data_IF_266498028226
#
_entry.id   IF_266498028226
#
_cell.length_a   1.000
_cell.length_b   1.000
_cell.length_c   1.000
_cell.angle_alpha   90.00
_cell.angle_beta   90.00
_cell.angle_gamma   90.00
#
_symmetry.space_group_name_H-M   'P 1'
#
loop_
_entity.id
_entity.type
_entity.pdbx_description
1 polymer ?
#
# COMPACT_ATOMS: atom_id res chain seq x y z
N UNK A 1 2.15 -36.53 7.32
CA UNK A 1 1.01 -35.73 7.85
C UNK A 1 1.40 -34.47 6.76
N UNK A 2 0.64 -34.25 6.02
CA UNK A 2 0.50 -33.48 4.81
C UNK A 2 -0.99 -32.28 5.27
N UNK A 3 0.14 -31.47 6.26
CA UNK A 3 -1.46 -30.68 6.08
C UNK A 3 -1.88 -30.02 5.14
N UNK A 4 -3.53 -29.75 4.78
CA UNK A 4 -3.67 -29.65 3.81
C UNK A 4 -3.98 -28.09 3.50
N UNK A 5 -3.31 -27.30 3.84
CA UNK A 5 -3.95 -26.10 3.09
C UNK A 5 -4.62 -25.87 2.10
N UNK A 6 -6.39 -25.13 2.50
CA UNK A 6 -7.14 -24.68 1.36
C UNK A 6 -6.23 -24.02 -0.09
N UNK A 7 -5.49 -23.02 0.96
CA UNK A 7 -4.82 -22.24 0.16
C UNK A 7 -3.48 -23.03 -0.94
N UNK A 8 -3.33 -23.98 -0.89
CA UNK A 8 -2.30 -25.03 -1.38
C UNK A 8 -2.03 -24.86 -2.81
N UNK A 9 -3.39 -24.28 -3.43
CA UNK A 9 -3.79 -25.12 -4.76
C UNK A 9 -3.74 -23.40 -5.49
N UNK A 10 -3.31 -22.32 -4.39
CA UNK A 10 -3.95 -20.68 -5.01
C UNK A 10 -2.47 -20.08 -5.03
N UNK A 11 -2.28 -19.12 -5.73
CA UNK A 11 -0.62 -17.79 -5.17
C UNK A 11 -0.51 -17.50 -3.72
N UNK A 12 -1.61 -17.67 -3.14
CA UNK A 12 -2.07 -17.13 -1.33
C UNK A 12 -1.16 -18.31 -0.38
N UNK A 13 -0.99 -19.14 -1.04
CA UNK A 13 0.04 -20.28 -0.32
C UNK A 13 1.11 -19.66 0.13
N UNK A 14 0.89 -19.97 1.40
CA UNK A 14 1.98 -19.46 2.98
C UNK A 14 1.76 -17.98 3.11
N UNK A 15 0.27 -17.32 2.92
CA UNK A 15 -0.21 -16.01 3.12
C UNK A 15 -0.98 -16.44 4.54
N UNK A 16 -0.61 -16.93 5.71
CA UNK A 16 -1.23 -17.17 7.12
C UNK A 16 -2.67 -16.33 7.85
N UNK A 17 -2.07 -14.87 7.68
CA UNK A 17 -2.91 -13.83 8.13
C UNK A 17 -3.80 -13.79 7.66
N UNK A 18 -4.85 -14.46 7.44
CA UNK A 18 -5.99 -13.99 6.44
C UNK A 18 -6.59 -12.54 7.32
N UNK A 19 -7.23 -12.44 8.46
CA UNK A 19 -7.57 -11.20 9.13
C UNK A 19 -7.26 -10.06 8.11
N UNK A 20 -5.95 -10.00 7.69
CA UNK A 20 -5.59 -8.61 6.94
C UNK A 20 -5.95 -8.36 5.76
N UNK A 21 -6.42 -9.45 4.94
CA UNK A 21 -6.14 -10.03 3.10
C UNK A 21 -7.30 -8.91 2.87
N UNK A 22 -8.54 -9.05 3.50
CA UNK A 22 -9.60 -7.43 2.67
C UNK A 22 -9.20 -6.26 3.14
N UNK A 23 -8.42 -6.03 3.88
CA UNK A 23 -7.94 -4.66 4.34
C UNK A 23 -6.77 -4.46 3.33
N UNK A 24 -6.16 -5.07 3.17
CA UNK A 24 -4.25 -5.52 1.85
C UNK A 24 -5.26 -5.32 0.68
N UNK A 25 -6.17 -5.76 0.00
CA UNK A 25 -6.70 -5.81 -1.04
C UNK A 25 -7.40 -4.63 -1.41
N UNK A 26 -7.99 -4.22 -0.69
CA UNK A 26 -8.96 -2.82 -0.51
C UNK A 26 -7.78 -1.71 -1.14
N UNK A 27 -6.75 -1.65 0.01
CA UNK A 27 -5.40 -1.01 -0.42
C UNK A 27 -5.07 -1.13 -1.67
N UNK A 28 -4.63 -2.08 -2.65
CA UNK A 28 -4.30 -2.55 -3.78
C UNK A 28 -5.14 -1.97 -4.68
N UNK A 29 -6.64 -2.17 -4.69
CA UNK A 29 -7.33 -1.48 -5.44
C UNK A 29 -7.38 -0.13 -5.42
N UNK A 30 -7.01 0.77 -4.35
CA UNK A 30 -6.96 2.19 -4.20
C UNK A 30 -6.04 2.58 -4.84
N UNK A 31 -4.92 1.79 -5.23
CA UNK A 31 -3.47 2.29 -5.58
C UNK A 31 -2.47 2.45 -5.06
N UNK A 32 -2.79 2.20 -3.75
CA UNK A 32 -1.67 2.36 -2.46
C UNK A 32 0.11 1.39 -3.08
N UNK A 33 1.07 2.62 -2.33
CA UNK A 33 2.64 2.48 -2.55
C UNK A 33 2.55 1.17 -1.49
N UNK A 34 3.48 0.00 -2.06
CA UNK A 34 3.64 -0.69 -0.64
C UNK A 34 4.29 -0.17 0.33
N UNK A 35 4.60 0.86 0.37
CA UNK A 35 4.97 1.85 1.67
C UNK A 35 3.47 1.86 2.23
N UNK A 36 2.91 2.25 1.49
CA UNK A 36 1.01 2.59 2.15
C UNK A 36 0.85 1.14 2.34
N UNK A 37 1.18 0.62 1.71
CA UNK A 37 0.36 -0.99 2.49
C UNK A 37 1.04 -1.70 3.67
N UNK A 38 2.35 -1.76 3.68
CA UNK A 38 2.65 -1.92 4.75
C UNK A 38 2.64 -1.17 6.01
N UNK A 39 2.53 0.30 6.40
CA UNK A 39 2.05 1.10 7.02
C UNK A 39 0.44 0.59 7.62
N UNK A 40 -0.08 0.38 6.75
CA UNK A 40 -1.39 0.33 6.83
C UNK A 40 -1.73 -1.09 7.53
N UNK A 41 -1.00 -2.02 7.22
CA UNK A 41 -0.94 -3.86 7.06
C UNK A 41 -0.59 -4.20 8.48
N UNK A 42 0.53 -3.42 9.06
CA UNK A 42 1.84 -3.64 9.94
C UNK A 42 2.71 -5.18 9.30
N UNK A 43 2.36 -5.17 8.02
CA UNK A 43 3.62 -5.89 7.19
C UNK A 43 4.83 -5.62 7.13
N UNK A 44 5.68 -6.41 7.00
CA UNK A 44 7.29 -6.22 6.15
C UNK A 44 7.39 -5.53 5.53
N UNK A 45 8.41 -5.09 4.94
CA UNK A 45 8.32 -4.52 3.06
C UNK A 45 8.08 -6.17 2.31
N UNK A 46 9.02 -6.92 2.47
CA UNK A 46 8.90 -8.07 1.35
C UNK A 46 7.63 -8.71 1.59
N UNK A 47 7.32 -9.26 3.05
CA UNK A 47 5.76 -9.77 2.66
C UNK A 47 4.69 -8.47 1.83
N UNK A 48 4.77 -7.65 1.86
CA UNK A 48 3.76 -6.42 1.32
C UNK A 48 3.56 -6.29 -0.36
N UNK A 49 5.22 -6.76 -0.45
CA UNK A 49 5.52 -6.84 -1.76
C UNK A 49 5.00 -8.15 -2.45
N UNK A 50 5.08 -8.94 -2.17
CA UNK A 50 4.89 -10.69 -1.65
C UNK A 50 3.06 -11.05 -1.88
N UNK A 51 3.01 -10.31 -1.36
CA UNK A 51 1.21 -10.38 -0.80
C UNK A 51 0.51 -9.22 -2.06
N UNK A 52 1.04 -8.74 -2.35
CA UNK A 52 0.50 -7.28 -4.01
C UNK A 52 0.66 -8.38 -4.93
N UNK A 53 1.87 -9.12 -5.17
CA UNK A 53 2.31 -10.20 -6.09
C UNK A 53 1.10 -10.74 -6.65
N UNK A 54 0.64 -11.79 -5.61
CA UNK A 54 0.61 -13.54 -5.25
C UNK A 54 -1.20 -12.62 -5.56
N UNK A 55 -1.74 -11.53 -4.89
CA UNK A 55 -3.31 -11.33 -5.19
C UNK A 55 -3.00 -10.93 -6.41
N UNK A 56 -2.52 -10.04 -7.27
CA UNK A 56 -2.27 -9.75 -8.76
C UNK A 56 -2.60 -10.77 -9.72
N UNK A 57 -1.43 -11.90 -9.24
CA UNK A 57 -1.39 -13.27 -10.18
C UNK A 57 -2.83 -13.96 -9.84
N UNK A 58 -3.81 -13.91 -8.45
CA UNK A 58 -4.70 -14.84 -8.38
C UNK A 58 -5.75 -13.49 -9.17
N UNK A 59 -5.88 -12.14 -9.49
CA UNK A 59 -7.10 -12.09 -10.32
C UNK A 59 -6.84 -12.24 -11.27
N UNK A 60 -5.26 -12.45 -12.48
CA UNK A 60 -4.76 -12.91 -13.47
C UNK A 60 -5.68 -14.34 -13.73
N UNK A 61 -5.06 -15.45 -12.93
CA UNK A 61 -5.43 -16.58 -12.67
C UNK A 61 -6.95 -16.65 -12.94
N UNK A 62 -7.74 -15.63 -12.50
CA UNK A 62 -9.49 -16.00 -12.42
C UNK A 62 -9.56 -14.88 -13.73
N UNK A 63 -9.15 -14.85 -14.49
CA UNK A 63 -9.30 -14.00 -16.05
C UNK A 63 -9.86 -12.43 -15.81
N UNK A 64 -9.87 -12.03 -14.57
CA UNK A 64 -10.19 -10.95 -14.35
C UNK A 64 -9.32 -9.38 -14.95
N UNK A 65 -9.16 -9.22 -16.09
CA UNK A 65 -8.27 -8.70 -16.77
C UNK A 65 -9.06 -7.33 -16.74
N UNK A 66 -10.09 -6.90 -16.40
CA UNK A 66 -10.37 -5.80 -16.16
C UNK A 66 -10.20 -4.86 -15.22
N UNK A 67 -10.12 -5.87 -14.02
CA UNK A 67 -9.99 -5.87 -12.92
C UNK A 67 -8.20 -5.26 -12.36
N UNK A 68 -7.50 -6.10 -12.89
CA UNK A 68 -6.15 -5.76 -13.42
C UNK A 68 -5.87 -4.30 -14.03
N UNK A 69 -5.93 -4.01 -15.09
CA UNK A 69 -6.06 -2.90 -15.74
C UNK A 69 -7.02 -1.71 -14.77
N UNK A 70 -7.35 -1.94 -14.13
CA UNK A 70 -8.31 -0.92 -13.26
C UNK A 70 -7.45 -0.21 -12.16
N UNK A 71 -6.46 -1.37 -11.17
CA UNK A 71 -5.72 -1.71 -10.55
C UNK A 71 -4.31 -0.80 -11.12
N UNK A 72 -4.01 -1.11 -12.07
CA UNK A 72 -2.88 -0.45 -13.18
C UNK A 72 -3.12 0.89 -13.00
N UNK A 73 -4.13 1.36 -13.40
CA UNK A 73 -4.87 2.82 -13.93
C UNK A 73 -4.79 3.69 -12.55
N UNK A 74 -5.14 2.91 -11.72
CA UNK A 74 -5.56 3.37 -10.44
C UNK A 74 -3.96 3.89 -9.36
N UNK A 75 -3.26 3.15 -9.54
CA UNK A 75 -1.97 3.15 -8.92
C UNK A 75 -1.26 4.29 -10.01
N UNK A 76 -1.41 4.39 -11.34
CA UNK A 76 -0.97 5.30 -12.33
C UNK A 76 -1.31 6.44 -11.90
N UNK A 77 -2.73 6.65 -11.49
CA UNK A 77 -3.42 7.91 -11.30
C UNK A 77 -2.87 8.59 -10.21
N UNK A 78 -2.83 7.94 -9.05
CA UNK A 78 -2.19 8.21 -7.92
C UNK A 78 -0.68 8.63 -7.95
N UNK A 79 -0.23 8.20 -8.60
CA UNK A 79 1.23 8.75 -8.88
C UNK A 79 1.33 9.83 -9.46
N UNK A 80 0.66 10.03 -10.36
CA UNK A 80 0.48 11.48 -11.05
C UNK A 80 0.10 12.42 -10.30
N UNK A 81 -0.84 12.31 -9.06
CA UNK A 81 -1.56 12.71 -8.28
C UNK A 81 -0.16 13.38 -7.11
N UNK A 82 0.65 12.35 -6.77
CA UNK A 82 1.87 12.95 -5.95
C UNK A 82 2.74 13.60 -6.68
N UNK A 83 3.02 13.40 -7.65
CA UNK A 83 4.22 13.93 -8.64
C UNK A 83 3.51 15.18 -8.52
N UNK A 84 2.74 15.69 -8.90
CA UNK A 84 1.97 17.05 -9.66
C UNK A 84 1.91 17.56 -7.96
N UNK A 85 2.05 17.29 -6.92
CA UNK A 85 1.28 17.91 -5.78
C UNK A 85 3.39 18.10 -5.33
N UNK A 86 4.47 17.14 -5.71
CA UNK A 86 5.50 17.45 -5.46
C UNK A 86 6.00 18.60 -6.27
N UNK A 87 5.40 18.72 -7.57
CA UNK A 87 5.77 19.85 -8.56
C UNK A 87 5.24 20.92 -8.01
N UNK A 88 4.67 20.59 -7.08
CA UNK A 88 3.47 22.32 -6.90
C UNK A 88 4.04 22.55 -5.53
N UNK A 89 5.38 22.17 -5.32
CA UNK A 89 6.49 22.97 -3.98
C UNK A 89 5.45 21.93 -2.45
N UNK A 90 4.56 20.58 -3.13
CA UNK A 90 4.03 20.28 -1.69
C UNK A 90 5.41 19.89 -1.32
N UNK A 91 5.52 19.26 0.01
CA UNK A 91 6.60 18.13 0.61
C UNK A 91 5.32 16.80 0.96
N UNK A 92 6.14 15.51 0.69
CA UNK A 92 5.30 14.28 0.88
C UNK A 92 5.78 13.75 2.21
N UNK A 93 5.36 14.04 3.51
CA UNK A 93 5.57 13.59 4.79
C UNK A 93 5.54 11.88 4.29
N UNK A 94 6.69 11.27 4.34
CA UNK A 94 6.79 9.72 4.13
C UNK A 94 6.49 9.25 5.59
N UNK A 95 6.03 9.79 6.60
CA UNK A 95 5.65 9.51 8.06
C UNK A 95 3.85 8.91 7.79
N UNK A 96 3.41 9.97 7.25
CA UNK A 96 1.79 10.41 7.94
C UNK A 96 0.98 10.09 6.38
N UNK A 97 1.66 10.34 5.05
CA UNK A 97 0.97 9.39 4.25
C UNK A 97 -0.77 10.29 4.05
N UNK A 98 -1.04 11.57 4.11
CA UNK A 98 -1.86 12.81 4.01
C UNK A 98 -1.66 13.94 3.11
N UNK A 99 -2.63 13.89 2.11
CA UNK A 99 -1.66 14.95 1.31
C UNK A 99 -2.27 16.19 1.93
N UNK A 100 -1.96 17.15 2.91
CA UNK A 100 -2.13 18.32 3.47
C UNK A 100 -1.44 19.49 2.64
N UNK A 101 -2.72 20.27 2.37
CA UNK A 101 -2.34 21.72 2.13
C UNK A 101 -1.08 22.20 3.04
N UNK A 102 -0.27 22.60 2.57
CA UNK A 102 0.80 23.72 3.09
C UNK A 102 0.32 24.21 4.38
N UNK A 103 1.02 23.95 5.72
CA UNK A 103 0.95 24.79 6.53
C UNK A 103 1.20 23.81 8.30
N UNK A 104 1.06 22.67 8.10
CA UNK A 104 1.62 21.88 9.41
C UNK A 104 2.77 21.72 9.75
N UNK A 105 3.73 22.25 9.87
CA UNK A 105 5.35 21.65 10.68
C UNK A 105 5.21 21.28 11.83
N UNK A 106 5.07 20.11 11.67
CA UNK A 106 5.30 19.43 13.33
C UNK A 106 6.89 19.02 12.98
N UNK A 107 7.35 20.32 13.94
CA UNK A 107 8.59 20.12 14.33
C UNK A 107 9.26 21.73 13.84
N UNK A 108 9.24 22.72 14.66
CA UNK A 108 9.90 23.48 15.13
C UNK A 108 10.34 22.86 16.81
N UNK A 109 11.54 22.57 17.03
CA UNK A 109 12.22 22.69 18.10
C UNK A 109 11.91 24.13 18.55
N UNK A 110 11.09 24.76 19.60
CA UNK A 110 11.77 25.83 20.31
C UNK A 110 12.62 25.91 21.40
N UNK A 111 13.96 26.10 20.71
CA UNK A 111 14.47 26.00 22.26
C UNK A 111 14.39 26.75 23.36
N UNK A 112 14.25 26.16 24.54
CA UNK A 112 13.74 26.97 25.88
C UNK A 112 14.83 27.41 26.50
N UNK A 113 14.14 28.48 26.44
CA UNK A 113 15.40 29.86 26.70
C UNK A 113 15.49 29.49 28.32
N UNK A 114 16.84 28.79 29.34
CA UNK A 114 17.08 29.30 30.24
C UNK A 114 16.88 30.36 31.02
N UNK A 115 16.22 30.87 32.13
CA UNK A 115 15.87 32.05 33.38
C UNK A 115 17.29 32.79 33.36
#
# INVERSE_FOLDING_TARGET
MTCFCILSVTPLVGMIRTELWVDFVKGVMDGLSIQDLKRRSGLGMGASTRWREQFLLLIEQRGYQELLQWITWMRSRRNNETVRFVRNGGYLDQATCSIYPQGARKGRFSPSTPT
#
